data_IF_682251845705
#
_entry.id   IF_682251845705
#
_cell.length_a   1.000
_cell.length_b   1.000
_cell.length_c   1.000
_cell.angle_alpha   90.00
_cell.angle_beta   90.00
_cell.angle_gamma   90.00
#
_symmetry.space_group_name_H-M   'P 1'
#
loop_
_entity.id
_entity.type
_entity.pdbx_description
1 polymer ?
#
# COMPACT_ATOMS: atom_id res chain seq x y z
N UNK A 1 -17.71 -8.76 9.14
CA UNK A 1 -16.31 -7.76 8.38
C UNK A 1 -17.06 -6.33 9.47
N UNK A 2 -18.33 -5.45 9.24
CA UNK A 2 -18.45 -4.62 9.86
C UNK A 2 -17.88 -4.26 11.14
N UNK A 3 -18.26 -5.57 11.97
CA UNK A 3 -18.29 -5.79 13.82
C UNK A 3 -16.46 -5.71 13.66
N UNK A 4 -16.03 -6.59 13.08
CA UNK A 4 -14.48 -6.24 12.92
C UNK A 4 -13.86 -5.48 12.90
N UNK A 5 -14.13 -4.25 11.81
CA UNK A 5 -13.78 -3.26 11.91
C UNK A 5 -14.26 -2.27 12.84
N UNK A 6 -15.40 -2.13 13.57
CA UNK A 6 -15.46 -1.63 13.92
C UNK A 6 -14.69 -2.20 15.77
N UNK A 7 -14.38 -3.11 15.93
CA UNK A 7 -14.03 -3.32 17.66
C UNK A 7 -12.26 -3.15 17.44
N UNK A 8 -11.90 -3.21 15.76
CA UNK A 8 -10.38 -2.27 15.56
C UNK A 8 -10.58 -0.86 15.63
N UNK A 9 -11.39 0.06 15.51
CA UNK A 9 -11.58 1.40 15.50
C UNK A 9 -11.79 1.72 16.93
N UNK A 10 -12.58 1.21 17.62
CA UNK A 10 -12.49 1.21 19.05
C UNK A 10 -11.06 0.71 20.01
N UNK A 11 -10.48 -0.24 19.51
CA UNK A 11 -9.03 -0.06 19.95
C UNK A 11 -8.49 0.99 19.71
N UNK A 12 -8.34 1.03 18.21
CA UNK A 12 -7.76 2.77 18.40
C UNK A 12 -7.64 3.80 18.88
N UNK A 13 -9.06 3.76 18.85
CA UNK A 13 -9.51 4.93 19.69
C UNK A 13 -8.93 4.99 21.25
N UNK A 14 -9.13 3.65 21.88
CA UNK A 14 -8.48 3.37 23.24
C UNK A 14 -7.58 3.54 23.47
N UNK A 15 -6.62 3.18 22.81
CA UNK A 15 -5.10 3.37 22.78
C UNK A 15 -4.54 4.54 22.52
N UNK A 16 -5.13 5.71 21.00
CA UNK A 16 -4.56 6.75 20.95
C UNK A 16 -5.82 8.25 20.85
N UNK A 17 -6.67 8.09 21.99
CA UNK A 17 -7.87 8.72 22.33
C UNK A 17 -8.49 9.50 20.86
N UNK A 18 -8.35 8.89 20.00
CA UNK A 18 -8.90 9.14 18.24
C UNK A 18 -9.00 7.94 17.15
N UNK A 19 -9.87 8.57 16.53
CA UNK A 19 -10.43 7.58 15.21
C UNK A 19 -8.95 8.35 14.29
N UNK A 20 -8.53 7.04 13.14
CA UNK A 20 -7.96 7.46 11.99
C UNK A 20 -8.51 8.50 11.19
N UNK A 21 -7.75 9.86 10.75
CA UNK A 21 -8.47 10.17 9.85
C UNK A 21 -8.91 9.79 8.64
N UNK A 22 -7.54 9.14 7.76
CA UNK A 22 -7.82 7.80 6.68
C UNK A 22 -7.63 6.72 6.95
N UNK A 23 -8.34 5.51 6.49
CA UNK A 23 -8.58 4.19 6.36
C UNK A 23 -8.12 3.87 4.79
N UNK A 24 -6.96 2.72 4.28
CA UNK A 24 -6.56 2.27 3.48
C UNK A 24 -7.39 1.11 3.53
N UNK A 25 -7.99 0.44 2.23
CA UNK A 25 -8.38 -1.03 2.08
C UNK A 25 -7.68 -1.26 0.91
N UNK A 26 -7.50 -2.31 0.66
CA UNK A 26 -7.54 -3.19 -0.21
C UNK A 26 -9.04 -3.43 -0.97
N UNK A 27 -8.85 -3.84 -2.61
CA UNK A 27 -10.38 -3.73 -3.32
C UNK A 27 -11.29 -4.58 -3.06
N UNK A 28 -11.00 -5.88 -1.95
CA UNK A 28 -11.82 -6.57 -1.02
C UNK A 28 -13.37 -6.13 -1.32
N UNK A 29 -14.25 -6.79 -1.53
CA UNK A 29 -15.44 -6.02 -1.83
C UNK A 29 -16.19 -6.30 -0.09
N UNK A 30 -16.02 -6.55 0.81
CA UNK A 30 -15.99 -7.02 2.01
C UNK A 30 -16.28 -5.26 2.72
N UNK A 31 -15.33 -4.66 2.19
CA UNK A 31 -14.93 -3.49 2.55
C UNK A 31 -15.38 -2.29 2.32
N UNK A 32 -16.17 -2.79 1.12
CA UNK A 32 -16.71 -1.91 0.44
C UNK A 32 -18.72 -1.59 0.59
N UNK A 33 -18.55 -2.57 1.19
CA UNK A 33 -20.30 -2.71 1.69
C UNK A 33 -20.32 -1.66 2.43
N UNK A 34 -21.79 -1.36 2.24
CA UNK A 34 -22.73 -0.38 2.31
C UNK A 34 -22.59 -0.28 4.60
N UNK A 35 -22.58 -0.81 4.99
CA UNK A 35 -22.21 -1.22 6.41
C UNK A 35 -20.98 -0.84 7.08
N UNK A 36 -20.15 -1.04 6.32
CA UNK A 36 -18.95 -0.65 6.62
C UNK A 36 -18.19 1.29 6.27
N UNK A 37 -19.14 1.45 5.05
CA UNK A 37 -18.81 3.05 4.65
C UNK A 37 -20.14 3.66 5.77
N UNK A 38 -21.14 3.12 6.10
CA UNK A 38 -21.44 3.73 7.21
C UNK A 38 -20.85 4.14 8.11
N UNK A 39 -20.30 2.99 9.23
CA UNK A 39 -19.67 3.22 9.67
C UNK A 39 -18.31 4.22 9.93
N UNK A 40 -17.37 4.08 8.91
CA UNK A 40 -16.47 4.60 8.99
C UNK A 40 -16.65 6.23 8.48
N UNK A 41 -18.05 6.85 7.74
CA UNK A 41 -18.36 7.91 7.88
C UNK A 41 -19.00 8.48 9.39
N UNK A 42 -19.64 7.23 10.19
CA UNK A 42 -19.92 7.60 11.76
C UNK A 42 -18.92 8.87 12.33
N UNK A 43 -17.81 7.94 12.09
CA UNK A 43 -16.59 8.30 12.83
C UNK A 43 -15.94 9.27 11.92
N UNK A 44 -16.26 9.95 10.68
CA UNK A 44 -15.56 10.94 9.96
C UNK A 44 -14.10 9.94 10.05
N UNK A 45 -14.22 9.02 9.36
CA UNK A 45 -12.67 8.47 8.26
C UNK A 45 -13.23 8.58 6.96
N UNK A 46 -12.25 9.24 6.43
CA UNK A 46 -11.96 9.05 4.92
C UNK A 46 -11.41 7.69 4.36
N UNK A 47 -12.43 6.68 3.75
CA UNK A 47 -11.55 5.25 3.38
C UNK A 47 -11.43 5.80 1.87
N UNK A 48 -10.22 5.00 1.09
CA UNK A 48 -9.29 5.23 0.25
C UNK A 48 -8.78 3.87 -0.18
N UNK A 49 -8.95 3.17 -1.60
CA UNK A 49 -8.27 2.18 -1.89
C UNK A 49 -7.37 2.83 -2.89
N UNK A 50 -6.12 1.99 -2.80
CA UNK A 50 -5.03 2.03 -4.29
C UNK A 50 -4.76 1.48 -4.98
N UNK A 51 -5.03 1.49 -6.51
CA UNK A 51 -4.92 0.59 -7.39
C UNK A 51 -3.78 0.23 -7.73
N UNK A 52 -2.59 0.04 -7.18
CA UNK A 52 -1.06 -0.34 -7.72
C UNK A 52 -0.64 -1.71 -6.76
N UNK A 53 0.45 -2.38 -7.12
CA UNK A 53 0.53 -3.47 -6.33
C UNK A 53 1.70 -3.49 -5.37
N UNK A 54 2.18 -1.86 -4.95
CA UNK A 54 2.64 -1.59 -3.87
C UNK A 54 2.07 -1.16 -2.84
N UNK A 55 0.69 -0.81 -2.18
CA UNK A 55 0.13 -0.55 -1.31
C UNK A 55 -0.51 -0.95 -0.29
N UNK A 56 -0.03 -2.06 0.05
CA UNK A 56 -0.33 -2.78 1.35
C UNK A 56 1.89 -3.14 2.08
N UNK A 57 2.42 -2.35 0.97
CA UNK A 57 3.91 -2.93 1.50
C UNK A 57 4.25 -3.05 2.98
N UNK A 58 3.48 -1.86 3.99
CA UNK A 58 3.61 -2.18 5.52
C UNK A 58 2.83 -3.17 6.32
N UNK A 59 1.51 -3.49 6.05
CA UNK A 59 0.75 -4.35 6.07
C UNK A 59 1.46 -6.14 5.92
N UNK A 60 2.05 -6.13 4.58
CA UNK A 60 2.33 -7.40 4.06
C UNK A 60 3.51 -7.72 4.85
N UNK A 61 4.48 -6.37 5.46
CA UNK A 61 6.13 -6.84 6.34
C UNK A 61 5.34 -7.25 7.48
N UNK A 62 4.15 -6.27 7.78
CA UNK A 62 4.08 -6.75 9.35
C UNK A 62 3.35 -8.58 9.22
N UNK A 63 2.60 -8.80 8.13
CA UNK A 63 2.38 -10.27 7.80
C UNK A 63 3.73 -11.47 7.77
N UNK A 64 4.49 -10.74 7.12
CA UNK A 64 5.56 -11.67 6.66
C UNK A 64 6.44 -12.05 8.45
N UNK A 65 6.48 -10.89 8.92
CA UNK A 65 7.10 -10.75 10.51
C UNK A 65 6.54 -11.35 11.04
N UNK A 66 4.99 -11.57 11.59
CA UNK A 66 4.13 -12.52 12.53
C UNK A 66 4.12 -13.65 11.87
N UNK A 67 4.09 -14.19 10.97
CA UNK A 67 4.49 -15.52 10.00
C UNK A 67 5.61 -15.93 10.45
N UNK A 68 7.22 -15.45 10.20
CA UNK A 68 8.04 -15.70 10.66
C UNK A 68 8.17 -16.05 12.98
N UNK A 69 7.62 -15.12 13.46
CA UNK A 69 7.47 -15.54 14.77
C UNK A 69 6.67 -16.77 14.62
N UNK A 70 5.11 -16.71 14.12
CA UNK A 70 4.34 -18.44 14.46
C UNK A 70 5.22 -18.95 13.87
N UNK A 71 6.04 -19.17 12.94
CA UNK A 71 7.00 -20.44 11.97
C UNK A 71 8.01 -21.17 13.36
N UNK A 72 8.40 -20.25 14.22
CA UNK A 72 9.57 -20.81 15.19
C UNK A 72 8.81 -21.17 16.66
N UNK A 73 7.49 -20.38 16.76
CA UNK A 73 6.68 -21.32 17.92
C UNK A 73 5.95 -22.53 17.49
N UNK A 74 5.74 -22.75 16.30
CA UNK A 74 5.49 -24.16 15.73
C UNK A 74 6.42 -24.97 15.38
N UNK A 75 7.85 -24.75 15.54
CA UNK A 75 8.99 -25.60 15.42
C UNK A 75 8.81 -25.95 16.82
N UNK A 76 9.20 -24.98 17.89
CA UNK A 76 9.54 -25.47 18.89
C UNK A 76 8.43 -26.12 19.47
N UNK A 77 7.12 -25.72 19.51
CA UNK A 77 5.86 -26.19 20.35
C UNK A 77 5.60 -27.61 19.22
N UNK A 78 5.89 -28.03 18.18
CA UNK A 78 5.47 -29.07 17.55
C UNK A 78 3.84 -29.24 17.44
N UNK A 79 3.20 -27.58 17.22
CA UNK A 79 2.07 -27.79 16.93
C UNK A 79 1.42 -26.41 15.88
N UNK A 80 0.43 -26.67 15.55
CA UNK A 80 0.07 -25.49 14.61
C UNK A 80 -1.12 -25.33 15.32
N UNK A 81 -1.78 -25.15 16.40
CA UNK A 81 -2.20 -24.11 17.40
C UNK A 81 -1.98 -22.96 17.43
N UNK A 82 -2.42 -21.81 16.93
CA UNK A 82 -1.55 -20.43 17.17
C UNK A 82 -2.89 -19.41 17.69
N UNK A 83 -3.51 -19.74 17.67
CA UNK A 83 -4.98 -18.60 18.55
C UNK A 83 -4.25 -18.58 19.98
N UNK A 84 -4.34 -19.36 20.72
CA UNK A 84 -4.21 -19.54 22.19
C UNK A 84 -2.59 -18.53 22.55
N UNK A 85 -1.61 -18.13 21.70
CA UNK A 85 -0.20 -17.74 21.65
C UNK A 85 0.00 -16.22 20.49
N UNK A 86 -1.35 -16.26 19.94
CA UNK A 86 -1.32 -14.73 18.72
C UNK A 86 -1.13 -13.25 19.38
N UNK A 87 -1.76 -13.09 21.01
CA UNK A 87 -1.41 -12.78 21.74
C UNK A 87 -0.07 -12.10 22.15
N UNK A 88 0.56 -13.68 22.42
CA UNK A 88 2.02 -13.55 23.04
C UNK A 88 2.93 -12.52 22.06
N UNK A 89 2.52 -13.46 20.53
CA UNK A 89 3.09 -13.16 19.04
C UNK A 89 3.00 -11.52 18.84
N UNK A 90 2.00 -11.03 19.30
CA UNK A 90 1.64 -9.26 18.83
C UNK A 90 2.16 -8.34 20.14
N UNK A 91 2.31 -9.18 20.80
CA UNK A 91 3.01 -8.19 22.14
C UNK A 91 4.34 -8.20 22.21
N UNK A 92 5.01 -9.37 21.78
CA UNK A 92 6.07 -9.72 21.18
C UNK A 92 6.72 -8.72 20.14
N UNK A 93 5.95 -8.44 18.78
CA UNK A 93 6.32 -7.52 18.16
C UNK A 93 6.44 -5.99 18.25
N UNK A 94 5.12 -5.33 18.90
CA UNK A 94 5.27 -4.40 19.72
C UNK A 94 5.83 -3.76 20.65
N UNK A 95 6.65 -4.74 21.63
CA UNK A 95 7.84 -4.68 22.60
C UNK A 95 9.46 -4.68 21.80
N UNK A 96 8.94 -5.34 20.40
CA UNK A 96 10.79 -5.57 19.78
C UNK A 96 11.27 -4.10 19.48
N UNK A 97 12.15 -3.98 19.20
CA UNK A 97 12.84 -2.85 18.43
C UNK A 97 12.96 -3.20 16.97
N UNK A 98 12.07 -2.16 16.57
CA UNK A 98 11.64 -1.74 14.79
C UNK A 98 13.07 -0.87 14.23
N UNK A 99 13.95 -1.70 13.42
CA UNK A 99 14.61 -1.12 12.88
C UNK A 99 14.49 0.01 11.73
N UNK A 100 13.48 0.38 11.47
CA UNK A 100 13.03 1.22 10.66
C UNK A 100 12.52 2.88 11.34
N UNK A 101 11.97 2.52 12.39
CA UNK A 101 11.78 3.28 13.42
C UNK A 101 12.54 3.82 14.37
N UNK A 102 13.31 2.69 14.90
CA UNK A 102 14.85 2.47 15.92
C UNK A 102 13.64 2.99 16.95
N UNK A 103 12.61 2.55 17.07
CA UNK A 103 12.19 2.65 18.88
C UNK A 103 11.28 0.92 18.77
N UNK A 104 10.33 0.53 19.76
CA UNK A 104 9.41 -0.11 19.46
C UNK A 104 8.21 0.07 19.15
N UNK A 105 7.16 -0.35 18.28
CA UNK A 105 5.83 0.23 18.04
C UNK A 105 4.86 0.65 19.08
N UNK A 106 5.36 -0.03 20.11
CA UNK A 106 4.59 0.56 22.09
C UNK A 106 4.54 1.76 22.54
N UNK A 107 6.02 1.77 22.17
CA UNK A 107 6.97 3.42 23.02
C UNK A 107 6.37 4.52 21.76
N UNK A 108 5.44 3.96 20.73
CA UNK A 108 5.26 5.65 19.98
C UNK A 108 4.06 5.84 20.27
N UNK A 109 3.66 7.16 20.27
CA UNK A 109 2.74 8.08 21.00
C UNK A 109 3.23 9.56 20.41
N UNK A 110 2.21 10.73 20.84
CA UNK A 110 1.91 12.05 20.59
C UNK A 110 2.74 12.96 20.89
N UNK A 111 3.97 12.29 21.72
CA UNK A 111 4.92 13.15 22.11
C UNK A 111 6.21 13.26 21.06
N UNK A 112 6.46 11.79 20.26
CA UNK A 112 7.50 11.51 19.92
C UNK A 112 7.05 10.90 18.65
N UNK A 113 6.07 11.20 18.13
CA UNK A 113 5.78 10.68 16.78
C UNK A 113 6.42 11.32 15.94
N UNK A 114 7.10 12.94 15.82
CA UNK A 114 7.71 13.46 15.03
C UNK A 114 9.29 13.03 15.05
N UNK A 115 9.65 12.59 15.81
CA UNK A 115 10.90 11.86 15.92
C UNK A 115 10.89 10.68 15.02
N UNK A 116 10.08 9.74 15.10
CA UNK A 116 9.86 8.42 14.37
C UNK A 116 9.43 9.28 13.53
N UNK A 117 8.54 10.38 12.93
CA UNK A 117 8.19 10.71 11.51
C UNK A 117 9.13 11.12 10.72
N UNK A 118 10.39 11.79 11.41
CA UNK A 118 11.54 12.56 10.62
C UNK A 118 12.55 11.17 10.23
N UNK A 119 13.03 10.26 11.32
CA UNK A 119 13.24 8.55 11.21
C UNK A 119 12.91 8.04 9.40
N UNK A 120 11.62 7.77 9.49
CA UNK A 120 11.00 7.43 8.31
C UNK A 120 11.39 8.02 7.15
N UNK A 121 10.66 9.71 6.96
CA UNK A 121 10.62 10.20 5.99
C UNK A 121 11.79 11.38 5.69
N UNK A 122 13.00 11.72 6.70
CA UNK A 122 13.72 12.57 6.27
C UNK A 122 13.81 12.74 5.16
N UNK A 123 14.48 11.81 4.27
CA UNK A 123 14.90 11.73 3.04
C UNK A 123 14.27 12.14 1.81
N UNK A 124 12.52 11.87 2.46
CA UNK A 124 11.71 12.95 1.73
C UNK A 124 11.52 14.68 1.28
N UNK A 125 12.23 15.01 2.04
CA UNK A 125 12.22 16.56 3.11
C UNK A 125 12.85 16.98 1.26
N UNK A 126 13.40 16.77 0.24
CA UNK A 126 13.97 17.48 -0.47
C UNK A 126 12.85 18.44 -1.53
N UNK A 127 13.36 18.93 -2.85
CA UNK A 127 12.50 19.71 -3.68
C UNK A 127 11.71 18.46 -4.22
N UNK A 128 10.38 18.60 -4.67
CA UNK A 128 10.02 17.84 -5.64
C UNK A 128 11.08 17.29 -6.86
N UNK A 129 10.82 16.02 -6.91
CA UNK A 129 11.52 15.91 -8.41
C UNK A 129 11.00 16.54 -9.68
N UNK A 130 11.48 16.98 -10.80
CA UNK A 130 10.88 17.28 -12.01
C UNK A 130 9.98 16.20 -12.52
N UNK A 131 8.89 15.93 -12.90
CA UNK A 131 7.83 14.90 -13.39
C UNK A 131 8.38 14.82 -14.44
N UNK A 132 8.95 13.32 -14.99
CA UNK A 132 9.33 12.58 -15.66
C UNK A 132 8.43 12.98 -17.20
N UNK A 133 6.70 12.80 -16.85
CA UNK A 133 5.66 12.56 -17.57
C UNK A 133 5.01 14.56 -17.57
N UNK A 134 4.84 14.48 -19.15
CA UNK A 134 4.20 15.76 -19.38
C UNK A 134 2.73 15.60 -19.35
N UNK A 135 1.48 16.07 -19.23
CA UNK A 135 -0.06 16.40 -19.34
C UNK A 135 -0.27 16.41 -21.17
N UNK A 136 -0.44 14.74 -21.43
CA UNK A 136 -1.21 15.23 -22.78
C UNK A 136 0.05 13.79 -23.48
N UNK A 137 1.23 13.72 -22.36
CA UNK A 137 2.28 12.20 -23.01
C UNK A 137 1.62 10.73 -22.69
N UNK A 138 1.68 9.98 -24.21
CA UNK A 138 1.31 8.92 -24.13
C UNK A 138 2.34 7.77 -23.22
N UNK A 139 1.58 6.94 -22.30
CA UNK A 139 2.31 5.84 -21.12
C UNK A 139 1.93 4.96 -21.65
N UNK A 140 3.02 3.90 -20.87
CA UNK A 140 1.76 2.51 -20.71
C UNK A 140 2.08 2.15 -19.12
N UNK A 141 1.27 1.12 -18.32
CA UNK A 141 1.14 0.89 -17.38
C UNK A 141 2.37 -0.72 -16.97
N UNK A 142 3.09 -0.47 -15.80
CA UNK A 142 4.33 -1.27 -15.71
C UNK A 142 2.89 -2.45 -15.35
N UNK A 143 3.54 -4.01 -16.22
CA UNK A 143 2.73 -5.26 -15.63
C UNK A 143 3.15 -5.81 -14.34
N UNK A 144 2.53 -6.29 -13.22
CA UNK A 144 3.36 -7.28 -12.55
C UNK A 144 3.61 -8.36 -13.44
N UNK A 145 4.75 -8.95 -12.52
CA UNK A 145 5.53 -9.38 -13.12
C UNK A 145 5.68 -10.81 -11.86
N UNK A 146 5.29 -11.74 -11.51
CA UNK A 146 5.28 -12.92 -10.80
C UNK A 146 6.22 -13.44 -10.81
N UNK A 147 7.51 -13.95 -9.92
CA UNK A 147 8.40 -14.59 -9.67
C UNK A 147 8.34 -15.78 -10.86
N UNK A 148 7.40 -16.69 -11.48
CA UNK A 148 7.57 -17.38 -12.36
C UNK A 148 6.81 -16.67 -13.75
N UNK A 149 6.86 -15.45 -14.00
CA UNK A 149 6.99 -14.53 -15.58
C UNK A 149 7.94 -14.88 -16.43
N UNK A 150 8.13 -15.16 -18.11
CA UNK A 150 8.95 -15.61 -18.44
C UNK A 150 9.92 -14.38 -18.57
N UNK A 151 11.10 -14.21 -18.93
CA UNK A 151 11.49 -13.03 -19.07
C UNK A 151 11.85 -12.42 -20.56
N UNK A 152 11.01 -12.89 -21.27
CA UNK A 152 11.33 -12.39 -22.66
C UNK A 152 9.29 -11.68 -22.68
N UNK A 153 8.79 -11.57 -21.89
CA UNK A 153 7.04 -10.81 -22.10
C UNK A 153 7.57 -9.87 -21.70
N UNK A 154 7.45 -8.86 -22.72
CA UNK A 154 6.81 -7.14 -22.08
C UNK A 154 6.37 -6.70 -20.44
N UNK A 155 7.42 -5.86 -19.99
CA UNK A 155 6.84 -5.37 -18.38
C UNK A 155 5.75 -4.32 -18.91
N UNK A 156 5.03 -4.19 -19.67
CA UNK A 156 4.19 -3.02 -19.49
C UNK A 156 2.87 -3.58 -20.45
N UNK A 157 2.00 -3.00 -20.43
CA UNK A 157 0.35 -3.05 -20.91
C UNK A 157 0.66 -2.89 -22.81
N UNK A 158 -0.15 -3.41 -23.43
CA UNK A 158 0.14 -3.30 -25.22
C UNK A 158 -1.09 -2.34 -25.03
N UNK A 159 -2.07 -1.75 -23.81
CA UNK A 159 -2.48 -0.36 -24.23
C UNK A 159 -1.84 0.54 -23.35
N UNK A 160 -2.07 2.03 -25.09
CA UNK A 160 -1.77 2.89 -24.43
C UNK A 160 -2.66 3.91 -23.52
N UNK A 161 -2.24 4.72 -22.59
CA UNK A 161 -3.12 5.67 -21.83
C UNK A 161 -2.26 7.03 -21.84
N UNK A 162 -2.99 8.02 -21.64
CA UNK A 162 -2.72 9.44 -22.02
C UNK A 162 -2.72 10.27 -20.55
N UNK A 163 -1.36 10.56 -19.85
CA UNK A 163 -1.47 11.35 -18.81
C UNK A 163 -2.82 12.59 -18.92
N UNK A 164 -3.17 12.89 -17.66
CA UNK A 164 -4.03 14.15 -17.77
C UNK A 164 -4.05 14.95 -16.57
N UNK A 165 -3.17 14.70 -15.56
CA UNK A 165 -2.81 15.41 -14.48
C UNK A 165 -1.29 15.08 -14.00
N UNK A 166 -0.53 16.06 -13.82
CA UNK A 166 0.81 15.94 -12.82
C UNK A 166 0.44 16.25 -11.40
N UNK A 167 0.44 15.63 -10.69
CA UNK A 167 0.51 16.08 -8.79
C UNK A 167 1.72 16.11 -8.22
N UNK A 168 2.65 17.66 -8.53
CA UNK A 168 3.51 17.39 -7.59
C UNK A 168 3.79 17.27 -6.14
N UNK A 169 4.36 16.28 -5.85
CA UNK A 169 4.65 15.68 -4.50
C UNK A 169 6.14 15.15 -4.44
N UNK A 170 6.16 13.77 -3.23
CA UNK A 170 7.37 13.47 -3.05
C UNK A 170 6.84 11.74 -2.62
N UNK A 171 6.86 11.27 -3.68
CA UNK A 171 7.16 11.51 -5.22
C UNK A 171 6.09 11.71 -6.09
N UNK A 172 6.22 12.58 -7.29
CA UNK A 172 5.44 13.11 -7.94
C UNK A 172 4.58 12.27 -8.39
N UNK A 173 3.48 11.88 -8.69
CA UNK A 173 2.14 11.07 -9.14
C UNK A 173 1.18 11.54 -10.27
N UNK A 174 0.94 10.38 -11.09
CA UNK A 174 0.16 11.17 -12.58
C UNK A 174 -1.50 10.33 -12.43
N UNK A 175 -2.64 10.89 -12.70
CA UNK A 175 -3.66 10.22 -13.74
C UNK A 175 -3.41 10.33 -14.86
N UNK A 176 -4.40 9.27 -15.24
CA UNK A 176 -4.20 9.07 -16.79
C UNK A 176 -5.81 8.15 -17.20
N UNK A 177 -5.76 8.64 -18.70
CA UNK A 177 -6.76 7.70 -19.39
C UNK A 177 -6.42 7.08 -20.70
N UNK A 178 -7.54 6.15 -20.33
CA UNK A 178 -7.16 5.16 -22.08
C UNK A 178 -7.71 5.78 -23.13
N UNK A 179 -7.91 5.14 -23.85
CA UNK A 179 -7.98 5.66 -25.51
C UNK A 179 -9.10 6.14 -25.85
N UNK A 180 -10.27 5.49 -25.00
CA UNK A 180 -12.02 6.22 -24.62
C UNK A 180 -11.68 7.12 -24.85
N UNK A 181 -11.15 7.86 -23.87
CA UNK A 181 -11.41 9.44 -22.83
C UNK A 181 -11.67 8.42 -21.33
N UNK A 182 -12.36 7.18 -21.09
CA UNK A 182 -12.38 6.84 -19.94
C UNK A 182 -11.04 6.90 -18.71
N UNK A 183 -11.00 7.74 -17.47
CA UNK A 183 -10.03 7.93 -16.54
C UNK A 183 -9.92 6.40 -16.06
N UNK A 184 -8.68 6.18 -15.78
CA UNK A 184 -7.92 4.87 -15.14
C UNK A 184 -8.50 5.46 -13.73
N UNK A 185 -9.05 4.92 -12.64
CA UNK A 185 -8.90 5.08 -11.38
C UNK A 185 -8.02 4.83 -10.77
N UNK A 186 -7.68 6.00 -9.49
CA UNK A 186 -6.34 5.86 -9.12
C UNK A 186 -5.30 7.03 -9.32
N UNK A 187 -4.50 7.01 -8.44
CA UNK A 187 -2.93 7.74 -8.77
C UNK A 187 -2.24 6.72 -9.25
N UNK A 188 -0.85 7.07 -9.98
CA UNK A 188 0.10 6.52 -10.46
C UNK A 188 1.47 6.89 -10.02
N UNK A 189 2.29 5.73 -9.51
CA UNK A 189 3.82 6.85 -9.13
C UNK A 189 4.20 6.48 -10.98
N UNK A 190 5.51 7.22 -11.35
CA UNK A 190 6.53 7.20 -11.97
C UNK A 190 7.07 5.92 -12.53
N UNK A 191 7.51 5.24 -11.44
CA UNK A 191 7.78 4.34 -11.48
C UNK A 191 6.82 2.67 -12.24
N UNK A 192 5.59 3.29 -11.84
CA UNK A 192 4.61 2.40 -12.78
C UNK A 192 4.10 2.85 -13.99
N UNK A 193 4.93 3.71 -14.59
CA UNK A 193 4.76 4.52 -15.68
C UNK A 193 5.95 4.13 -17.05
N UNK A 194 5.59 3.91 -17.99
CA UNK A 194 6.72 3.66 -19.16
C UNK A 194 6.28 4.64 -20.46
N UNK A 195 7.42 5.84 -20.89
CA UNK A 195 6.98 6.03 -21.91
C UNK A 195 6.84 5.58 -23.08
N UNK A 196 5.55 5.66 -23.81
CA UNK A 196 5.25 5.17 -24.85
C UNK A 196 6.15 5.48 -26.36
N UNK A 197 6.88 6.63 -26.18
CA UNK A 197 8.13 6.59 -27.60
C UNK A 197 8.98 5.96 -27.30
N UNK A 198 9.90 5.43 -28.81
CA UNK A 198 10.52 4.81 -29.07
C UNK A 198 10.42 2.98 -28.59
N UNK A 199 9.28 2.79 -28.09
CA UNK A 199 9.06 1.25 -27.14
C UNK A 199 7.67 0.43 -27.87
N UNK A 200 8.43 -0.18 -29.03
CA UNK A 200 7.05 -1.17 -29.45
C UNK A 200 7.09 -2.61 -28.40
N UNK A 201 5.76 -2.96 -28.44
CA UNK A 201 5.63 -4.07 -27.54
C UNK A 201 6.74 -5.31 -28.36
N UNK A 202 7.68 -6.36 -27.86
CA UNK A 202 8.29 -7.36 -28.81
C UNK A 202 7.20 -8.25 -29.78
N UNK A 203 7.31 -8.18 -31.23
CA UNK A 203 6.47 -8.78 -31.89
C UNK A 203 5.86 -9.84 -31.79
N UNK A 204 4.64 -9.85 -31.68
CA UNK A 204 3.49 -11.05 -31.84
C UNK A 204 3.86 -11.81 -33.20
N UNK A 205 4.70 -13.19 -32.79
CA UNK A 205 4.37 -13.97 -33.61
C UNK A 205 2.91 -14.85 -33.69
N UNK A 206 2.10 -14.13 -34.37
CA UNK A 206 0.89 -14.60 -34.42
C UNK A 206 1.09 -16.40 -35.03
N UNK A 207 0.32 -17.07 -34.76
CA UNK A 207 0.19 -18.95 -34.69
C UNK A 207 -0.81 -19.36 -35.71
#
# INVERSE_FOLDING_TARGET
MKDAVGNILEQFNNRFGKYPKFAQFDQGTEFYNKEVKLLLNKHNIEFFSTYSDKKAAVVERFNRTLKALMWKYFYSASTYKWLDVLQDLTDNYNSSVNRSIKTTPDSVNDSNWTEVWKTLFSHNLGKPSEPKFAVGESVRISKYKSVFTKGYEANFTEELFTVTEVYHGHPNTYTIKDSADEPIIGRFYEQELYSAEGREPDFKIEK
#
